data_IF_558138810424
#
_entry.id   IF_558138810424
#
_cell.length_a   1.000
_cell.length_b   1.000
_cell.length_c   1.000
_cell.angle_alpha   90.00
_cell.angle_beta   90.00
_cell.angle_gamma   90.00
#
_symmetry.space_group_name_H-M   'P 1'
#
loop_
_entity.id
_entity.type
_entity.pdbx_description
1 polymer ?
#
# COMPACT_ATOMS: atom_id res chain seq x y z
N UNK A 1 -14.54 37.75 -6.29
CA UNK A 1 -13.63 36.47 -6.03
C UNK A 1 -14.06 36.46 -4.17
N UNK A 2 -14.53 35.00 -3.88
CA UNK A 2 -14.74 34.94 -2.32
C UNK A 2 -13.23 34.61 -1.87
N UNK A 3 -12.42 35.33 -1.19
CA UNK A 3 -11.36 35.07 -0.47
C UNK A 3 -11.53 33.91 0.45
N UNK A 4 -11.09 32.62 0.10
CA UNK A 4 -11.32 31.55 1.03
C UNK A 4 -10.48 31.61 1.48
N UNK A 5 -9.41 32.34 1.81
CA UNK A 5 -8.70 32.57 2.89
C UNK A 5 -8.72 32.91 4.18
N UNK A 6 -10.12 34.26 4.24
CA UNK A 6 -10.67 34.99 4.97
C UNK A 6 -11.49 34.24 6.12
N UNK A 7 -12.69 33.46 5.26
CA UNK A 7 -13.68 32.45 5.75
C UNK A 7 -13.74 31.44 6.35
N UNK A 8 -14.15 31.56 6.65
CA UNK A 8 -14.04 29.77 7.59
C UNK A 8 -15.20 29.01 6.33
N UNK A 9 -14.95 27.60 6.00
CA UNK A 9 -15.60 27.08 5.09
C UNK A 9 -16.60 26.00 5.64
N UNK A 10 -17.90 26.32 5.40
CA UNK A 10 -18.60 25.80 5.78
C UNK A 10 -19.19 24.63 5.04
N UNK A 11 -18.71 23.64 6.21
CA UNK A 11 -18.96 21.91 5.71
C UNK A 11 -20.83 21.41 5.63
N UNK A 12 -20.81 20.94 4.46
CA UNK A 12 -22.16 20.35 4.84
C UNK A 12 -21.60 18.67 5.49
N UNK A 13 -22.85 18.93 6.89
CA UNK A 13 -22.17 17.67 8.18
C UNK A 13 -23.02 17.04 8.35
N UNK A 14 -22.87 15.23 7.75
CA UNK A 14 -24.14 14.13 7.58
C UNK A 14 -23.61 13.53 9.03
N UNK A 15 -24.74 13.20 10.01
CA UNK A 15 -24.30 12.49 10.87
C UNK A 15 -24.55 11.07 10.18
N UNK A 16 -24.22 9.77 10.54
CA UNK A 16 -24.10 8.38 9.95
C UNK A 16 -24.20 7.60 11.65
N UNK A 17 -24.80 6.72 11.83
CA UNK A 17 -24.62 5.38 13.06
C UNK A 17 -23.40 5.25 12.91
N UNK A 18 -22.79 4.89 11.91
CA UNK A 18 -20.88 4.55 12.05
C UNK A 18 -20.24 6.11 12.17
N UNK A 19 -20.27 7.45 11.85
CA UNK A 19 -19.69 8.32 12.13
C UNK A 19 -20.06 9.56 11.64
N UNK A 20 -19.27 10.37 11.36
CA UNK A 20 -19.13 12.19 10.84
C UNK A 20 -18.80 11.91 9.29
N UNK A 21 -19.96 12.59 8.25
CA UNK A 21 -19.29 12.92 7.13
C UNK A 21 -19.17 14.17 6.84
N UNK A 22 -18.34 15.18 6.32
CA UNK A 22 -18.25 16.36 6.26
C UNK A 22 -17.71 16.06 4.71
N UNK A 23 -18.37 17.94 4.03
CA UNK A 23 -18.33 17.56 2.49
C UNK A 23 -18.10 19.11 2.65
N UNK A 24 -17.36 19.43 1.43
CA UNK A 24 -17.56 20.99 0.59
C UNK A 24 -17.29 20.68 -0.55
N UNK A 25 -18.20 21.90 -1.40
CA UNK A 25 -18.44 21.92 -2.74
C UNK A 25 -17.28 23.04 -3.45
N UNK A 26 -16.47 23.01 -4.00
CA UNK A 26 -15.54 24.04 -4.60
C UNK A 26 -16.44 24.48 -5.87
N UNK A 27 -16.15 26.10 -6.53
CA UNK A 27 -16.96 26.68 -7.53
C UNK A 27 -16.21 25.94 -8.46
N UNK A 28 -14.69 25.30 -8.74
CA UNK A 28 -14.48 24.76 -10.06
C UNK A 28 -15.22 23.18 -10.25
N UNK A 29 -16.01 22.93 -9.28
CA UNK A 29 -16.57 21.62 -9.71
C UNK A 29 -16.14 20.16 -8.70
N UNK A 30 -14.87 20.62 -8.19
CA UNK A 30 -13.75 19.75 -7.48
C UNK A 30 -14.79 19.63 -5.93
N UNK A 31 -14.69 18.54 -5.00
CA UNK A 31 -15.11 18.29 -4.03
C UNK A 31 -13.92 17.81 -2.74
N UNK A 32 -14.32 18.04 -1.60
CA UNK A 32 -13.74 17.63 -0.64
C UNK A 32 -14.68 16.77 0.45
N UNK A 33 -14.58 15.65 0.89
CA UNK A 33 -15.13 14.35 1.48
C UNK A 33 -14.32 13.81 2.65
N UNK A 34 -14.64 13.78 4.07
CA UNK A 34 -14.18 13.39 4.79
C UNK A 34 -15.23 12.60 5.72
N UNK A 35 -14.95 11.50 5.97
CA UNK A 35 -15.20 10.46 6.84
C UNK A 35 -14.81 10.06 7.79
N UNK A 36 -15.16 10.12 9.48
CA UNK A 36 -14.52 9.50 10.03
C UNK A 36 -15.61 9.17 11.41
N UNK A 37 -14.93 7.86 11.72
CA UNK A 37 -16.15 6.92 12.14
C UNK A 37 -15.91 7.37 13.61
N UNK A 38 -17.25 7.47 14.45
CA UNK A 38 -17.25 7.59 15.93
C UNK A 38 -16.65 6.48 16.95
N UNK A 39 -16.36 5.18 16.52
CA UNK A 39 -15.87 4.62 17.16
C UNK A 39 -14.80 4.52 16.98
N UNK A 40 -13.64 4.28 17.93
CA UNK A 40 -12.17 4.41 17.61
C UNK A 40 -10.75 3.61 18.36
N UNK A 41 -10.17 2.89 18.23
CA UNK A 41 -9.22 2.01 19.06
C UNK A 41 -7.77 2.96 19.39
N UNK A 42 -7.15 2.45 20.15
CA UNK A 42 -5.91 3.55 20.66
C UNK A 42 -5.69 5.10 20.10
N UNK A 43 -7.11 5.50 20.26
CA UNK A 43 -6.91 7.05 19.87
C UNK A 43 -7.27 7.66 18.45
N UNK A 44 -7.87 6.33 17.68
CA UNK A 44 -7.09 6.56 16.41
C UNK A 44 -9.17 5.78 15.98
N UNK A 45 -9.21 6.46 15.39
CA UNK A 45 -10.68 6.37 14.37
C UNK A 45 -10.57 5.03 13.76
N UNK A 46 -11.92 4.26 13.65
CA UNK A 46 -11.50 2.77 13.15
C UNK A 46 -11.33 3.14 11.51
N UNK A 47 -12.64 3.92 11.09
CA UNK A 47 -12.29 4.60 9.84
C UNK A 47 -12.03 5.66 9.51
N UNK A 48 -10.70 6.26 8.57
CA UNK A 48 -10.92 7.37 8.48
C UNK A 48 -10.53 7.07 6.74
N UNK A 49 -12.01 8.09 5.72
CA UNK A 49 -12.09 8.16 4.72
C UNK A 49 -11.11 9.77 4.41
N UNK A 50 -10.42 10.21 3.37
CA UNK A 50 -10.51 11.51 2.84
C UNK A 50 -10.05 11.58 1.30
N UNK A 51 -11.25 12.34 0.57
CA UNK A 51 -11.03 12.51 -0.63
C UNK A 51 -11.01 14.38 -1.11
N UNK A 52 -10.27 14.91 -2.32
CA UNK A 52 -10.21 15.97 -2.17
C UNK A 52 -9.05 16.42 -1.71
N UNK A 53 -9.09 18.15 -1.93
CA UNK A 53 -8.32 19.14 -1.12
C UNK A 53 -8.91 19.60 -0.13
N UNK A 54 -8.22 19.91 1.27
CA UNK A 54 -9.45 20.61 2.62
C UNK A 54 -9.22 21.94 2.36
N UNK A 55 -10.41 22.74 2.37
CA UNK A 55 -10.56 24.00 1.99
C UNK A 55 -10.00 24.88 2.60
N UNK A 56 -9.54 24.79 3.99
CA UNK A 56 -9.20 25.32 5.35
C UNK A 56 -7.50 26.03 4.75
N UNK A 57 -6.81 24.57 4.08
CA UNK A 57 -5.06 24.73 4.12
C UNK A 57 -5.01 24.42 2.50
N UNK A 58 -6.03 24.24 1.66
CA UNK A 58 -5.60 23.98 -0.29
C UNK A 58 -5.16 22.15 -0.20
N UNK A 59 -4.45 21.77 1.38
CA UNK A 59 -3.79 20.58 0.87
C UNK A 59 -4.31 19.52 0.88
N UNK A 60 -4.33 18.15 0.64
CA UNK A 60 -4.80 16.81 0.70
C UNK A 60 -4.56 16.49 2.38
N UNK A 61 -5.34 15.88 3.05
CA UNK A 61 -5.52 15.79 4.30
C UNK A 61 -5.28 14.07 4.04
N UNK A 62 -4.12 13.78 4.79
CA UNK A 62 -3.98 12.04 5.36
C UNK A 62 -5.21 11.48 5.83
N UNK A 63 -5.27 10.51 5.31
CA UNK A 63 -5.92 9.66 6.28
C UNK A 63 -5.64 8.87 7.33
N UNK A 64 -6.11 9.20 8.91
CA UNK A 64 -5.61 8.29 9.97
C UNK A 64 -6.09 8.03 10.58
N UNK A 65 -6.44 6.54 10.68
CA UNK A 65 -6.87 5.54 11.18
C UNK A 65 -6.77 4.36 11.44
N UNK A 66 -7.16 3.10 12.14
CA UNK A 66 -6.76 1.36 12.11
C UNK A 66 -6.75 1.12 10.27
N UNK A 67 -8.33 1.48 9.93
CA UNK A 67 -8.30 1.42 8.08
C UNK A 67 -8.24 2.60 7.53
N UNK A 68 -7.27 3.23 7.37
CA UNK A 68 -7.26 4.75 6.49
C UNK A 68 -7.33 4.71 5.36
N UNK A 69 -7.99 5.36 4.51
CA UNK A 69 -8.50 5.13 2.49
C UNK A 69 -8.82 6.95 2.56
N UNK A 70 -7.15 6.77 1.53
CA UNK A 70 -7.38 8.36 0.71
C UNK A 70 -5.83 8.68 -0.36
N UNK A 71 -6.04 9.44 -0.47
CA UNK A 71 -4.74 9.83 -1.68
C UNK A 71 -3.18 9.41 -0.27
N UNK A 72 -3.36 10.07 0.78
CA UNK A 72 -2.11 9.63 1.64
C UNK A 72 -2.84 9.36 2.58
N UNK A 73 -2.59 7.91 3.21
CA UNK A 73 -2.83 7.29 4.50
C UNK A 73 -2.12 6.28 4.89
N UNK A 74 -2.20 6.77 6.41
CA UNK A 74 -1.39 5.97 7.38
C UNK A 74 -2.32 5.40 8.52
N UNK A 75 -2.14 4.17 8.64
CA UNK A 75 -2.78 3.36 9.79
C UNK A 75 -2.43 2.07 10.06
N UNK A 76 -3.19 1.17 10.35
CA UNK A 76 -2.76 -0.27 10.42
C UNK A 76 -3.12 -0.53 9.13
N UNK A 77 -4.35 -0.55 8.29
CA UNK A 77 -4.47 -1.56 7.03
C UNK A 77 -4.49 -0.01 6.42
N UNK A 78 -3.49 0.43 5.75
CA UNK A 78 -3.93 2.29 4.63
C UNK A 78 -3.63 1.59 3.32
N UNK A 79 -4.53 2.60 2.61
CA UNK A 79 -4.98 1.78 1.43
C UNK A 79 -5.19 3.33 0.60
N UNK A 80 -3.98 3.89 -0.34
CA UNK A 80 -3.92 4.78 -0.70
C UNK A 80 -2.90 5.23 -2.27
N UNK A 81 -2.83 6.38 -2.82
CA UNK A 81 -1.77 6.41 -3.92
C UNK A 81 0.01 5.82 -3.43
N UNK A 82 -0.52 7.07 -1.73
CA UNK A 82 0.66 7.26 -1.08
C UNK A 82 0.59 6.37 0.63
N UNK A 83 0.79 5.21 0.85
CA UNK A 83 0.05 4.23 1.89
C UNK A 83 1.58 4.08 3.00
N UNK A 84 0.86 3.97 4.08
CA UNK A 84 1.97 3.36 5.08
C UNK A 84 1.33 3.07 6.37
N UNK A 85 1.62 1.69 6.89
CA UNK A 85 0.75 0.91 7.61
C UNK A 85 1.29 -0.54 7.77
N UNK A 86 0.58 -1.48 9.04
CA UNK A 86 1.76 -2.69 9.37
C UNK A 86 1.12 -3.38 7.65
N UNK A 87 -0.11 -3.25 6.70
CA UNK A 87 -0.64 -3.80 5.53
C UNK A 87 -0.70 -2.28 4.96
N UNK A 88 0.12 -2.30 3.66
CA UNK A 88 -0.25 -1.00 3.41
C UNK A 88 -0.53 -1.56 1.49
N UNK A 89 -1.26 -0.65 0.93
CA UNK A 89 -1.80 -1.00 -0.05
C UNK A 89 -1.40 0.47 -1.73
N UNK A 90 -1.17 0.27 -2.56
CA UNK A 90 -1.03 1.36 -3.15
C UNK A 90 -0.14 1.58 -4.63
N UNK A 91 -0.01 2.53 -4.79
CA UNK A 91 1.31 3.03 -5.91
C UNK A 91 2.67 2.95 -5.22
N UNK A 92 2.53 3.78 -4.07
CA UNK A 92 3.99 3.24 -3.11
C UNK A 92 3.22 3.04 -2.05
N UNK A 93 3.36 1.32 -1.36
CA UNK A 93 3.19 1.46 -0.25
C UNK A 93 4.20 0.94 0.56
N UNK A 94 4.44 1.85 1.63
CA UNK A 94 5.39 1.05 2.56
C UNK A 94 4.74 0.41 4.14
N UNK A 95 4.40 -1.08 4.14
CA UNK A 95 4.33 -2.25 4.78
C UNK A 95 5.18 -2.19 5.86
N UNK A 96 4.95 -2.46 7.01
CA UNK A 96 5.43 -2.97 8.40
C UNK A 96 5.50 -5.05 7.48
N UNK A 97 4.34 -5.39 7.70
CA UNK A 97 4.28 -6.83 7.31
C UNK A 97 4.42 -7.07 5.53
N UNK A 98 3.14 -6.50 5.39
CA UNK A 98 2.89 -6.36 3.82
C UNK A 98 2.67 -5.60 2.80
N UNK A 99 3.48 -5.28 2.04
CA UNK A 99 3.36 -4.40 1.22
C UNK A 99 2.37 -4.50 -0.36
N UNK A 100 1.51 -4.00 -1.23
CA UNK A 100 0.56 -4.30 -2.28
C UNK A 100 0.98 -3.29 -3.15
N UNK A 101 1.21 -3.32 -4.38
CA UNK A 101 1.26 -2.30 -5.16
C UNK A 101 2.59 -2.24 -6.76
N UNK A 102 2.38 -0.75 -6.65
CA UNK A 102 3.51 -0.38 -7.80
C UNK A 102 5.14 -0.89 -7.20
N UNK A 103 4.94 0.57 -6.56
CA UNK A 103 6.36 0.22 -5.40
C UNK A 103 5.80 -0.17 -4.36
N UNK A 104 6.66 -1.19 -3.72
CA UNK A 104 6.07 -1.84 -2.12
C UNK A 104 7.29 -2.07 -1.33
N UNK A 105 7.15 -2.24 0.06
CA UNK A 105 7.93 -2.35 0.61
C UNK A 105 7.33 -2.97 2.10
N UNK A 106 8.05 -4.07 2.77
CA UNK A 106 7.29 -4.42 3.98
C UNK A 106 7.95 -6.48 3.75
N UNK A 107 8.02 -6.88 5.65
CA UNK A 107 8.48 -8.28 5.72
C UNK A 107 8.24 -8.74 4.10
N UNK A 108 6.89 -8.92 3.84
CA UNK A 108 6.40 -9.75 2.11
C UNK A 108 5.82 -8.69 1.13
N UNK A 109 6.46 -8.16 0.10
CA UNK A 109 6.39 -6.79 -0.61
C UNK A 109 5.90 -7.78 -2.01
N UNK A 110 4.50 -7.53 -2.57
CA UNK A 110 4.02 -7.65 -4.00
C UNK A 110 4.01 -6.23 -5.11
N UNK A 111 5.00 -6.35 -5.78
CA UNK A 111 4.76 -5.04 -6.49
C UNK A 111 5.65 -4.69 -8.04
N UNK A 112 5.36 -4.01 -9.11
CA UNK A 112 6.12 -3.90 -9.69
C UNK A 112 7.74 -3.99 -9.81
N UNK A 113 8.01 -3.35 -8.31
CA UNK A 113 9.35 -3.21 -7.87
C UNK A 113 9.05 -3.24 -6.20
N UNK A 114 9.48 -4.89 -5.90
CA UNK A 114 9.25 -5.47 -4.52
C UNK A 114 10.35 -5.05 -3.92
N UNK A 115 10.31 -4.36 -2.61
CA UNK A 115 11.53 -4.47 -1.52
C UNK A 115 11.46 -5.31 -0.55
N UNK A 116 11.15 -6.70 -0.34
CA UNK A 116 10.62 -7.48 0.70
C UNK A 116 12.01 -7.70 1.14
N UNK A 117 11.78 -8.23 2.74
CA UNK A 117 12.46 -8.84 3.70
C UNK A 117 12.71 -10.21 3.50
N UNK A 118 11.77 -10.65 3.61
CA UNK A 118 11.97 -12.21 3.75
C UNK A 118 11.44 -12.59 2.46
N UNK A 119 9.69 -11.89 1.86
CA UNK A 119 9.35 -12.45 0.51
C UNK A 119 8.85 -11.14 -0.50
N UNK A 120 9.40 -11.40 -1.79
CA UNK A 120 9.71 -10.62 -2.58
C UNK A 120 8.55 -11.14 -3.93
N UNK A 121 7.93 -10.45 -4.44
CA UNK A 121 7.18 -10.95 -5.69
C UNK A 121 7.02 -9.76 -6.53
N UNK A 122 7.60 -9.67 -7.33
CA UNK A 122 7.23 -8.61 -8.69
C UNK A 122 8.42 -8.72 -10.01
N UNK A 123 8.17 -7.71 -10.88
CA UNK A 123 9.07 -7.07 -11.58
C UNK A 123 10.47 -7.64 -11.45
N UNK A 124 10.72 -6.32 -10.32
CA UNK A 124 12.38 -6.48 -9.97
C UNK A 124 12.04 -6.52 -8.44
N UNK A 125 12.64 -7.32 -7.59
CA UNK A 125 12.00 -7.82 -6.28
C UNK A 125 13.64 -8.32 -5.87
N UNK A 126 13.16 -8.00 -4.55
CA UNK A 126 14.56 -8.41 -3.27
C UNK A 126 13.71 -9.43 -1.88
N UNK A 127 14.33 -9.93 -2.07
CA UNK A 127 13.86 -10.39 -0.24
C UNK A 127 14.70 -12.00 -0.28
N UNK A 128 14.42 -12.65 1.11
CA UNK A 128 15.19 -14.01 1.35
C UNK A 128 14.57 -14.64 -0.07
N UNK A 129 13.28 -14.71 -0.64
CA UNK A 129 12.42 -15.71 -1.38
C UNK A 129 12.24 -14.60 -1.80
N UNK A 130 12.52 -14.20 -3.29
CA UNK A 130 13.20 -13.44 -4.59
C UNK A 130 12.12 -13.84 -5.46
N UNK A 131 10.90 -13.50 -5.91
CA UNK A 131 10.34 -13.80 -7.53
C UNK A 131 9.94 -13.43 -7.87
N UNK A 132 11.09 -12.91 -9.85
CA UNK A 132 10.05 -11.72 -10.57
C UNK A 132 11.22 -12.05 -11.89
N UNK A 133 10.99 -10.71 -12.46
CA UNK A 133 12.01 -10.37 -13.68
C UNK A 133 13.16 -10.70 -13.38
N UNK A 134 13.58 -9.73 -12.37
CA UNK A 134 14.56 -9.56 -11.77
C UNK A 134 14.69 -9.87 -10.75
N UNK A 135 15.51 -10.26 -9.93
CA UNK A 135 15.46 -11.03 -8.34
C UNK A 135 17.11 -10.76 -7.73
N UNK A 136 16.71 -10.12 -6.44
CA UNK A 136 17.84 -10.65 -5.75
C UNK A 136 17.59 -11.13 -4.50
N UNK A 137 18.06 -12.13 -3.99
CA UNK A 137 17.95 -13.01 -2.70
C UNK A 137 18.73 -13.83 -2.43
N UNK A 138 18.22 -14.74 -1.56
CA UNK A 138 18.83 -15.84 -0.86
C UNK A 138 18.19 -17.30 -1.59
N UNK A 139 17.15 -17.24 -1.92
CA UNK A 139 16.22 -18.08 -2.73
C UNK A 139 15.77 -17.08 -3.73
N UNK A 140 16.32 -17.62 -4.82
CA UNK A 140 15.60 -16.77 -6.52
C UNK A 140 14.69 -17.69 -7.60
N UNK A 141 13.96 -17.39 -8.15
CA UNK A 141 13.32 -17.23 -8.78
C UNK A 141 12.81 -16.58 -9.64
N UNK A 142 13.71 -16.36 -11.12
CA UNK A 142 13.27 -15.30 -11.52
C UNK A 142 14.28 -15.92 -13.42
N UNK A 143 13.66 -14.57 -14.36
CA UNK A 143 14.60 -14.39 -15.77
C UNK A 143 16.01 -14.52 -15.27
N UNK A 144 15.79 -13.43 -14.99
CA UNK A 144 17.41 -13.03 -14.19
C UNK A 144 17.64 -12.63 -12.59
N UNK A 145 18.81 -13.71 -12.24
CA UNK A 145 18.11 -13.62 -11.18
C UNK A 145 19.53 -13.40 -10.06
N UNK A 146 20.24 -12.83 -9.18
CA UNK A 146 21.29 -13.00 -8.61
C UNK A 146 21.28 -13.34 -6.97
N UNK A 147 21.90 -14.13 -6.46
CA UNK A 147 21.74 -14.50 -4.98
C UNK A 147 22.71 -16.05 -4.63
N UNK A 148 22.48 -16.73 -3.46
CA UNK A 148 23.13 -17.75 -2.90
C UNK A 148 22.67 -18.81 -3.60
N UNK A 149 21.13 -19.05 -4.12
CA UNK A 149 20.76 -20.34 -4.52
C UNK A 149 19.35 -19.78 -5.92
N UNK A 150 20.21 -19.89 -6.97
CA UNK A 150 19.63 -18.99 -8.51
C UNK A 150 18.87 -20.20 -9.22
N UNK A 151 17.72 -20.28 -9.64
CA UNK A 151 16.83 -20.81 -10.78
C UNK A 151 16.64 -19.95 -11.66
N UNK A 152 17.02 -19.55 -12.59
CA UNK A 152 16.84 -18.63 -13.57
C UNK A 152 17.31 -19.47 -14.68
N UNK A 153 17.22 -18.45 -16.00
CA UNK A 153 17.47 -18.86 -17.07
C UNK A 153 18.43 -19.26 -17.65
N UNK A 154 19.50 -18.80 -16.87
CA UNK A 154 21.20 -18.90 -17.25
C UNK A 154 21.76 -19.68 -16.11
N UNK A 155 21.12 -20.18 -14.24
CA UNK A 155 21.78 -20.64 -13.75
C UNK A 155 20.45 -21.47 -13.11
N UNK A 156 20.81 -22.42 -12.48
CA UNK A 156 19.61 -23.78 -12.18
C UNK A 156 20.45 -24.91 -10.63
N UNK A 157 20.83 -23.87 -9.91
CA UNK A 157 21.00 -24.25 -8.50
C UNK A 157 19.58 -25.43 -8.19
N UNK A 158 20.25 -26.73 -7.56
CA UNK A 158 19.88 -28.02 -6.90
C UNK A 158 19.19 -27.34 -5.66
N UNK A 159 19.60 -26.73 -4.83
CA UNK A 159 19.01 -26.82 -3.77
C UNK A 159 17.88 -25.34 -4.08
N UNK A 160 18.01 -24.44 -4.93
CA UNK A 160 16.91 -23.63 -5.09
C UNK A 160 15.99 -24.20 -6.06
N UNK A 161 16.12 -25.52 -6.68
CA UNK A 161 15.13 -26.36 -7.33
C UNK A 161 14.28 -27.00 -6.21
N UNK A 162 15.00 -27.98 -5.50
CA UNK A 162 14.38 -28.84 -3.98
C UNK A 162 13.52 -27.87 -3.31
N UNK A 163 14.13 -26.07 -2.94
CA UNK A 163 13.26 -25.25 -2.35
C UNK A 163 12.45 -24.71 -3.01
N UNK A 164 11.97 -24.63 -4.05
CA UNK A 164 10.59 -24.08 -4.85
C UNK A 164 10.28 -25.60 -5.30
N UNK A 165 10.01 -26.43 -5.26
CA UNK A 165 9.26 -27.55 -5.29
C UNK A 165 8.64 -27.87 -4.30
N UNK A 166 8.85 -27.09 -2.85
CA UNK A 166 8.12 -27.58 -1.96
C UNK A 166 6.82 -26.31 -1.70
N UNK A 167 6.93 -26.22 -3.00
CA UNK A 167 5.89 -24.92 -2.83
C UNK A 167 4.07 -25.82 -3.88
N UNK A 168 3.20 -25.92 -3.12
CA UNK A 168 2.61 -26.76 -4.26
C UNK A 168 2.17 -26.01 -5.55
N UNK A 169 2.01 -24.47 -5.55
CA UNK A 169 1.87 -23.77 -6.81
C UNK A 169 2.96 -23.51 -7.73
N UNK A 170 4.14 -24.33 -7.20
CA UNK A 170 5.16 -23.70 -8.12
C UNK A 170 5.94 -24.93 -9.06
N UNK A 171 5.34 -26.22 -7.77
CA UNK A 171 5.81 -27.72 -8.03
C UNK A 171 5.34 -28.15 -9.63
N UNK A 172 4.04 -27.78 -10.07
CA UNK A 172 3.61 -28.39 -11.48
C UNK A 172 4.93 -27.49 -12.55
N UNK A 173 5.68 -26.57 -12.39
CA UNK A 173 6.47 -26.13 -12.88
C UNK A 173 7.49 -26.70 -13.58
N UNK A 174 7.89 -27.69 -12.93
CA UNK A 174 9.24 -28.41 -12.81
C UNK A 174 8.92 -30.03 -13.44
N UNK A 175 7.88 -30.24 -14.08
CA UNK A 175 7.38 -31.69 -14.72
C UNK A 175 7.61 -31.28 -15.75
#
# INVERSE_FOLDING_TARGET
MINTLLEKPEYKIVKTRLGTWRSFGYVDGTSFHEFKSDATWMGLPLIHYTYGRSPETGRRVCAKGVIAIGRLACGIIAIGHASIGIVAVGQLAIGLLFGLGQLSTGIAAVAQMALGVYFGLGQFTTGYIAIGQFAYGKYVLAQFGFGEFVLSMTQRDREAIDFFKTFPVIKDFFH
#
